data_IF_041541961599
#
_entry.id   IF_041541961599
#
_cell.length_a   1.000
_cell.length_b   1.000
_cell.length_c   1.000
_cell.angle_alpha   90.00
_cell.angle_beta   90.00
_cell.angle_gamma   90.00
#
_symmetry.space_group_name_H-M   'P 1'
#
loop_
_entity.id
_entity.type
_entity.pdbx_description
1 polymer ?
#
# COMPACT_ATOMS: atom_id res chain seq x y z
N UNK A 1 -29.12 32.21 18.29
CA UNK A 1 -28.48 31.80 17.73
C UNK A 1 -28.36 30.37 17.92
N UNK A 2 -28.70 29.34 17.44
CA UNK A 2 -28.37 27.99 17.58
C UNK A 2 -27.13 27.35 17.94
N UNK A 3 -26.86 26.90 19.72
CA UNK A 3 -25.80 26.71 20.07
C UNK A 3 -25.07 25.00 19.63
N UNK A 4 -24.06 24.68 18.73
CA UNK A 4 -23.45 23.44 19.03
C UNK A 4 -22.68 22.96 19.64
N UNK A 5 -23.35 21.31 19.86
CA UNK A 5 -22.47 21.10 21.31
C UNK A 5 -22.04 19.53 20.84
N UNK A 6 -20.58 19.22 21.64
CA UNK A 6 -20.08 17.83 21.22
C UNK A 6 -19.95 17.61 22.22
N UNK A 7 -20.36 15.78 22.28
CA UNK A 7 -20.10 14.65 23.39
C UNK A 7 -19.48 13.68 22.89
N UNK A 8 -18.59 13.25 23.65
CA UNK A 8 -17.79 12.50 22.96
C UNK A 8 -17.97 11.30 23.81
N UNK A 9 -18.74 9.98 23.09
CA UNK A 9 -19.93 9.17 23.54
C UNK A 9 -19.03 7.55 23.57
N UNK A 10 -17.40 7.68 23.46
CA UNK A 10 -16.66 7.18 23.13
C UNK A 10 -16.03 6.62 25.07
N UNK A 11 -16.55 7.53 25.93
CA UNK A 11 -16.26 8.61 27.12
C UNK A 11 -17.23 8.04 28.11
N UNK A 12 -17.28 7.09 28.97
CA UNK A 12 -18.69 7.25 29.93
C UNK A 12 -18.58 8.27 30.42
N UNK A 13 -17.76 9.21 31.32
CA UNK A 13 -18.70 10.34 31.78
C UNK A 13 -18.23 11.91 30.93
N UNK A 14 -18.25 11.43 29.93
CA UNK A 14 -18.07 12.56 28.99
C UNK A 14 -19.02 13.88 29.02
N UNK A 15 -18.56 15.26 29.25
CA UNK A 15 -19.56 16.21 29.31
C UNK A 15 -19.87 16.76 28.47
N UNK A 16 -20.81 17.53 27.70
CA UNK A 16 -21.35 18.32 26.88
C UNK A 16 -20.37 19.74 26.42
N UNK A 17 -19.82 19.86 25.42
CA UNK A 17 -18.77 20.93 25.21
C UNK A 17 -19.25 21.79 24.00
N UNK A 18 -19.45 23.13 24.65
CA UNK A 18 -19.88 23.87 24.02
C UNK A 18 -18.98 24.53 22.83
N UNK A 19 -19.46 24.57 21.53
CA UNK A 19 -18.43 24.29 20.13
C UNK A 19 -18.62 25.89 19.87
N UNK A 20 -17.59 26.70 19.55
CA UNK A 20 -18.33 28.10 18.31
C UNK A 20 -17.99 27.71 17.35
N UNK A 21 -17.75 26.78 16.52
CA UNK A 21 -18.05 26.40 15.32
C UNK A 21 -17.90 24.25 14.93
N UNK A 22 -18.44 24.17 14.18
CA UNK A 22 -18.44 22.33 13.54
C UNK A 22 -16.98 22.45 13.51
N UNK A 23 -16.69 21.02 14.29
CA UNK A 23 -14.89 20.03 14.04
C UNK A 23 -15.31 19.82 12.81
N UNK A 24 -14.18 20.29 12.12
CA UNK A 24 -13.72 19.42 10.94
C UNK A 24 -13.75 18.39 11.16
N UNK A 25 -13.72 17.27 9.87
CA UNK A 25 -13.97 16.22 9.51
C UNK A 25 -12.49 15.37 9.85
N UNK A 26 -11.49 16.13 9.76
CA UNK A 26 -9.96 15.88 10.58
C UNK A 26 -9.79 15.68 11.96
N UNK A 27 -10.83 16.67 12.68
CA UNK A 27 -10.84 16.99 13.96
C UNK A 27 -11.69 15.91 14.55
N UNK A 28 -12.52 15.73 13.81
CA UNK A 28 -13.57 14.89 14.44
C UNK A 28 -13.17 13.15 14.44
N UNK A 29 -12.25 12.76 13.14
CA UNK A 29 -11.74 11.25 13.59
C UNK A 29 -11.31 11.06 14.48
N UNK A 30 -9.73 12.36 14.56
CA UNK A 30 -9.05 12.93 15.89
C UNK A 30 -9.66 12.59 17.44
N UNK A 31 -10.63 12.72 17.53
CA UNK A 31 -11.54 12.83 18.84
C UNK A 31 -12.80 11.56 18.85
N UNK A 32 -12.22 10.83 17.77
CA UNK A 32 -13.20 9.43 17.73
C UNK A 32 -12.33 8.45 18.16
N UNK A 33 -10.87 8.74 18.19
CA UNK A 33 -9.54 7.92 18.90
C UNK A 33 -9.57 6.76 17.85
N UNK A 34 -9.87 6.93 16.83
CA UNK A 34 -9.21 6.81 15.03
C UNK A 34 -7.86 7.77 15.35
N UNK A 35 -6.84 6.96 15.41
CA UNK A 35 -5.72 7.52 15.65
C UNK A 35 -5.39 8.23 13.96
N UNK A 36 -5.09 9.34 13.81
CA UNK A 36 -4.72 10.13 12.79
C UNK A 36 -3.42 9.02 12.55
N UNK A 37 -4.53 8.60 10.99
CA UNK A 37 -3.83 7.49 9.96
C UNK A 37 -2.64 7.19 10.54
N UNK A 38 -1.69 8.19 10.53
CA UNK A 38 0.09 7.92 10.82
C UNK A 38 0.25 8.41 12.06
N UNK A 39 -0.22 9.23 13.05
CA UNK A 39 0.30 10.22 13.97
C UNK A 39 0.82 9.34 14.70
N UNK A 40 0.76 8.11 15.01
CA UNK A 40 0.53 7.07 16.22
C UNK A 40 1.38 5.99 15.72
N UNK A 41 2.25 6.06 14.93
CA UNK A 41 3.58 5.15 14.93
C UNK A 41 4.69 5.72 15.78
N UNK A 42 5.01 4.33 16.06
CA UNK A 42 5.50 4.22 17.11
C UNK A 42 7.29 4.61 16.41
N UNK A 43 8.24 5.47 17.34
CA UNK A 43 9.18 5.84 16.95
C UNK A 43 10.24 4.80 16.63
N UNK A 44 10.79 4.65 15.55
CA UNK A 44 11.74 3.80 14.70
C UNK A 44 12.93 3.94 15.48
N UNK A 45 13.06 2.75 15.89
CA UNK A 45 14.78 2.10 16.51
C UNK A 45 15.61 2.09 15.47
N UNK A 46 16.86 2.85 15.19
CA UNK A 46 17.84 2.29 14.31
C UNK A 46 18.28 0.64 14.23
N UNK A 47 18.19 0.13 15.14
CA UNK A 47 18.64 -1.02 15.45
C UNK A 47 18.69 -2.07 14.27
N UNK A 48 19.95 -2.43 13.64
CA UNK A 48 20.26 -3.88 12.73
C UNK A 48 19.79 -2.96 11.27
N UNK A 49 19.04 -1.58 10.90
CA UNK A 49 18.70 -1.04 9.78
C UNK A 49 20.15 -0.11 9.45
N UNK A 50 20.53 -0.39 7.85
CA UNK A 50 21.19 0.67 7.50
C UNK A 50 20.78 2.34 7.14
N UNK A 51 22.00 3.15 7.59
CA UNK A 51 21.42 4.32 7.93
C UNK A 51 20.33 5.15 6.28
N UNK A 52 20.42 4.29 4.93
CA UNK A 52 19.89 4.70 4.29
C UNK A 52 18.38 4.23 4.41
N UNK A 53 17.99 2.84 4.85
CA UNK A 53 16.34 2.33 4.88
C UNK A 53 15.86 3.29 6.18
N UNK A 54 16.70 3.48 7.26
CA UNK A 54 16.27 4.28 8.75
C UNK A 54 15.67 5.75 8.18
N UNK A 55 16.82 6.08 7.42
CA UNK A 55 16.19 7.61 6.93
C UNK A 55 15.72 7.74 6.19
N UNK A 56 15.05 6.72 5.19
CA UNK A 56 14.08 6.65 4.15
C UNK A 56 12.66 6.14 5.06
N UNK A 57 12.60 5.31 5.79
CA UNK A 57 11.43 5.12 7.25
C UNK A 57 11.08 5.93 7.25
N UNK A 58 11.75 6.76 7.83
CA UNK A 58 12.07 8.42 8.66
C UNK A 58 11.12 9.42 7.82
N UNK A 59 11.26 9.60 6.95
CA UNK A 59 10.83 10.33 5.95
C UNK A 59 10.12 10.30 5.60
N UNK A 60 9.94 8.73 5.13
CA UNK A 60 8.79 8.25 4.02
C UNK A 60 7.11 8.14 5.39
N UNK A 61 7.47 7.78 6.73
CA UNK A 61 6.20 8.68 7.79
C UNK A 61 5.83 9.68 8.69
N UNK A 62 7.18 10.70 8.29
CA UNK A 62 7.04 11.97 8.00
C UNK A 62 6.32 12.55 6.93
N UNK A 63 6.47 12.27 5.38
CA UNK A 63 5.55 12.64 4.47
C UNK A 63 3.98 12.01 4.58
N UNK A 64 3.94 10.80 4.84
CA UNK A 64 2.83 10.45 5.57
C UNK A 64 1.67 11.03 6.42
N UNK A 65 2.39 11.39 7.48
CA UNK A 65 1.76 12.41 8.77
C UNK A 65 1.35 13.84 8.06
N UNK A 66 2.58 14.20 7.15
CA UNK A 66 1.79 15.80 6.51
C UNK A 66 0.85 15.39 5.34
N UNK A 67 0.55 13.96 5.05
CA UNK A 67 -0.78 14.15 4.19
C UNK A 67 -0.30 13.69 2.64
N UNK A 68 0.85 13.68 2.09
CA UNK A 68 1.34 13.25 1.35
C UNK A 68 0.97 11.59 0.68
N UNK A 69 0.39 11.95 -0.72
CA UNK A 69 0.06 10.63 -1.21
C UNK A 69 1.01 10.28 -2.06
N UNK A 70 1.66 10.60 -2.85
CA UNK A 70 2.91 10.34 -3.62
C UNK A 70 4.52 10.36 -3.11
N UNK A 71 5.05 9.11 -2.98
CA UNK A 71 6.36 9.59 -2.10
C UNK A 71 7.50 8.56 -2.97
N UNK A 72 8.73 8.76 -3.44
CA UNK A 72 9.31 8.48 -4.24
C UNK A 72 11.01 8.21 -2.90
N UNK A 73 11.25 7.08 -3.35
CA UNK A 73 12.64 6.50 -2.72
C UNK A 73 13.68 6.11 -3.39
N UNK A 74 14.63 6.87 -3.46
CA UNK A 74 15.97 6.50 -4.59
C UNK A 74 16.72 6.12 -3.81
N UNK A 75 16.91 4.63 -3.91
CA UNK A 75 18.19 3.63 -3.06
C UNK A 75 19.01 3.05 -4.20
N UNK A 76 20.25 2.77 -3.70
CA UNK A 76 21.29 1.71 -4.83
C UNK A 76 20.53 0.88 -4.25
N UNK A 77 21.41 0.05 -5.58
CA UNK A 77 21.24 -1.61 -5.78
C UNK A 77 21.55 -2.08 -4.68
N UNK A 78 21.21 -3.67 -4.02
CA UNK A 78 21.15 -3.72 -2.96
C UNK A 78 21.29 -3.64 -1.21
N UNK A 79 21.10 -2.07 -1.23
CA UNK A 79 20.54 -1.27 -0.19
C UNK A 79 19.82 -1.92 0.64
N UNK A 80 18.79 -3.27 -0.01
CA UNK A 80 17.68 -3.94 0.87
C UNK A 80 16.47 -2.69 0.61
N UNK A 81 16.21 -2.47 -0.80
CA UNK A 81 14.73 -1.40 -1.17
C UNK A 81 13.41 -2.97 -0.35
N UNK A 82 13.62 -4.29 -1.11
CA UNK A 82 12.81 -5.23 -0.14
C UNK A 82 12.55 -5.09 0.94
N UNK A 83 13.68 -5.31 1.80
CA UNK A 83 13.53 -4.75 3.24
C UNK A 83 12.61 -4.00 3.87
N UNK A 84 13.13 -2.57 2.92
CA UNK A 84 12.73 -1.04 3.70
C UNK A 84 10.93 -1.37 3.15
N UNK A 85 10.54 -2.24 2.19
CA UNK A 85 9.36 -2.06 1.77
C UNK A 85 8.45 -3.06 2.84
N UNK A 86 9.10 -4.18 3.37
CA UNK A 86 8.46 -4.74 4.58
C UNK A 86 8.75 -4.43 5.20
N UNK A 87 9.81 -3.36 6.61
CA UNK A 87 9.25 -2.24 7.29
C UNK A 87 8.13 -2.10 7.34
N UNK A 88 8.31 -0.94 6.22
CA UNK A 88 7.12 0.29 5.86
C UNK A 88 5.54 -0.81 6.17
N UNK A 89 5.28 -1.47 5.34
CA UNK A 89 4.17 -2.61 5.07
C UNK A 89 3.70 -3.18 6.59
N UNK A 90 4.61 -3.71 7.52
CA UNK A 90 4.41 -4.09 8.75
C UNK A 90 4.15 -3.03 9.47
N UNK A 91 4.77 -1.62 9.77
CA UNK A 91 4.71 -0.66 10.34
C UNK A 91 2.91 0.02 10.06
N UNK A 92 2.70 -0.18 9.04
CA UNK A 92 1.50 0.27 8.46
C UNK A 92 0.15 -0.44 9.29
N UNK A 93 0.72 -1.61 8.72
CA UNK A 93 -0.51 -2.89 9.04
C UNK A 93 -0.80 -2.54 10.63
N UNK A 94 0.12 -2.54 11.54
CA UNK A 94 0.56 -2.86 12.62
C UNK A 94 0.23 -1.92 13.73
N UNK A 95 0.07 -0.63 13.28
CA UNK A 95 -0.03 0.26 13.91
C UNK A 95 -0.49 1.61 13.44
N UNK A 96 -1.46 1.57 12.63
CA UNK A 96 -2.50 2.32 11.59
C UNK A 96 -3.47 1.41 11.32
N UNK A 97 -4.55 2.07 10.79
CA UNK A 97 -5.92 1.51 9.77
C UNK A 97 -5.51 0.63 8.70
N UNK A 98 -4.20 0.49 8.06
CA UNK A 98 -4.14 0.23 7.27
C UNK A 98 -4.58 -1.25 7.49
N UNK A 99 -5.40 -1.84 6.33
CA UNK A 99 -5.40 -3.10 6.01
C UNK A 99 -5.61 -3.59 5.01
N UNK A 100 -4.91 -3.58 3.45
CA UNK A 100 -4.33 -4.14 2.54
C UNK A 100 -3.42 -2.92 1.62
N UNK A 101 -2.11 -3.77 1.46
CA UNK A 101 -0.79 -3.38 0.71
C UNK A 101 -0.88 -4.02 -0.56
N UNK A 102 -0.65 -3.31 -1.41
CA UNK A 102 -0.16 -4.01 -2.59
C UNK A 102 1.09 -3.53 -3.16
N UNK A 103 1.86 -4.66 -3.36
CA UNK A 103 2.98 -4.62 -4.12
C UNK A 103 3.10 -5.13 -5.44
N UNK A 104 3.52 -3.63 -6.32
CA UNK A 104 3.87 -3.89 -7.56
C UNK A 104 5.55 -4.38 -7.95
N UNK A 105 5.23 -5.06 -8.76
CA UNK A 105 6.62 -6.01 -9.47
C UNK A 105 6.55 -5.68 -10.86
N UNK A 106 7.77 -5.75 -11.60
CA UNK A 106 8.17 -6.19 -12.99
C UNK A 106 7.70 -7.41 -13.48
N UNK A 107 8.31 -8.34 -13.07
CA UNK A 107 7.85 -9.94 -13.80
C UNK A 107 7.56 -10.64 -12.34
N UNK A 108 7.24 -11.76 -12.96
CA UNK A 108 6.56 -13.21 -11.94
C UNK A 108 7.78 -13.85 -11.11
N UNK A 109 8.47 -13.24 -11.73
CA UNK A 109 9.94 -14.66 -11.15
C UNK A 109 10.15 -13.42 -9.53
N UNK A 110 10.19 -12.38 -10.07
CA UNK A 110 10.73 -11.07 -9.31
C UNK A 110 9.43 -11.16 -7.56
N UNK A 111 8.37 -11.26 -8.21
CA UNK A 111 6.91 -11.50 -7.93
C UNK A 111 7.10 -12.74 -6.41
N UNK A 112 7.92 -13.82 -6.60
CA UNK A 112 7.90 -15.49 -5.78
C UNK A 112 9.17 -14.45 -5.01
N UNK A 113 10.41 -13.80 -5.31
CA UNK A 113 11.09 -13.75 -4.15
C UNK A 113 10.53 -12.52 -3.38
N UNK A 114 9.91 -11.82 -3.76
CA UNK A 114 9.50 -10.49 -2.42
C UNK A 114 8.23 -11.31 -1.71
N UNK A 115 7.64 -12.37 -2.01
CA UNK A 115 6.55 -13.17 -1.62
C UNK A 115 7.23 -13.88 -0.30
N UNK A 116 8.37 -14.28 -0.69
CA UNK A 116 9.64 -15.01 0.31
C UNK A 116 10.11 -14.33 1.28
N UNK A 117 10.52 -13.06 0.38
CA UNK A 117 11.31 -12.05 1.75
C UNK A 117 10.20 -11.60 2.46
N UNK A 118 9.22 -11.07 2.33
CA UNK A 118 7.60 -10.50 2.80
C UNK A 118 7.65 -11.71 4.36
N UNK A 119 7.36 -12.50 3.73
CA UNK A 119 6.75 -13.69 4.43
C UNK A 119 7.70 -13.83 6.01
N UNK A 120 9.04 -14.09 5.39
CA UNK A 120 10.19 -14.47 6.42
C UNK A 120 10.32 -13.22 7.02
N UNK A 121 9.94 -11.73 6.86
CA UNK A 121 10.80 -10.63 7.63
C UNK A 121 10.14 -10.65 9.11
N UNK A 122 10.97 -10.90 10.02
CA UNK A 122 11.05 -10.84 11.52
C UNK A 122 11.00 -9.45 12.57
N UNK A 123 11.75 -8.54 11.93
CA UNK A 123 11.59 -7.34 12.47
C UNK A 123 10.26 -6.69 12.96
N UNK A 124 9.60 -7.57 13.82
CA UNK A 124 7.67 -7.17 14.63
C UNK A 124 8.27 -7.29 15.75
N UNK A 125 7.43 -6.76 16.51
CA UNK A 125 7.31 -6.66 18.05
C UNK A 125 7.78 -7.76 18.81
N UNK A 126 7.12 -8.69 18.23
CA UNK A 126 7.33 -10.51 19.00
C UNK A 126 8.37 -10.67 18.32
N UNK A 127 9.34 -10.75 17.23
CA UNK A 127 10.06 -11.34 16.83
C UNK A 127 9.28 -12.72 16.01
N UNK A 128 8.13 -12.72 15.69
CA UNK A 128 7.44 -13.30 14.71
C UNK A 128 7.65 -13.01 13.39
N UNK A 129 7.26 -13.97 12.55
CA UNK A 129 7.85 -13.74 10.75
C UNK A 129 6.19 -13.35 10.65
N UNK A 130 6.39 -11.75 9.35
CA UNK A 130 5.02 -11.37 9.02
C UNK A 130 4.41 -12.36 8.54
N UNK A 131 4.80 -12.98 7.91
CA UNK A 131 3.93 -14.38 7.24
C UNK A 131 2.82 -15.60 8.70
N UNK A 132 3.61 -14.92 9.59
CA UNK A 132 2.67 -15.84 10.54
C UNK A 132 1.58 -15.18 11.21
N UNK A 133 1.55 -13.69 10.82
CA UNK A 133 1.04 -12.43 11.39
C UNK A 133 -0.27 -11.85 10.36
N UNK A 134 0.05 -11.73 9.03
CA UNK A 134 -0.53 -11.55 8.08
C UNK A 134 -0.79 -12.16 6.88
N UNK A 135 -1.94 -12.34 6.45
CA UNK A 135 -1.94 -13.47 4.82
C UNK A 135 -1.13 -12.50 3.60
N UNK A 136 0.17 -12.76 3.18
CA UNK A 136 0.78 -12.38 2.16
C UNK A 136 0.65 -13.53 0.64
N UNK A 137 -0.05 -12.47 -0.23
CA UNK A 137 0.00 -13.82 -1.46
C UNK A 137 0.09 -13.22 -3.00
N UNK A 138 1.05 -13.97 -4.07
CA UNK A 138 1.24 -13.77 -4.95
C UNK A 138 0.02 -13.84 -5.92
N UNK A 139 -0.73 -12.53 -6.52
CA UNK A 139 -2.23 -12.54 -7.50
C UNK A 139 -1.90 -13.48 -8.15
N UNK A 140 -2.16 -15.04 -7.95
CA UNK A 140 -2.32 -16.06 -9.16
C UNK A 140 -3.76 -16.48 -9.18
N UNK A 141 -4.56 -16.45 -8.60
CA UNK A 141 -6.21 -16.82 -8.61
C UNK A 141 -6.92 -14.99 -8.22
N UNK A 142 -8.02 -15.01 -8.24
CA UNK A 142 -9.30 -13.64 -7.98
C UNK A 142 -8.98 -13.70 -6.57
N UNK A 143 -9.25 -14.79 -5.56
CA UNK A 143 -9.05 -14.41 -4.36
C UNK A 143 -8.16 -14.46 -3.92
N UNK A 144 -6.94 -14.45 -4.03
CA UNK A 144 -6.10 -13.90 -3.67
C UNK A 144 -5.82 -12.16 -3.35
N UNK A 145 -6.36 -11.52 -3.61
CA UNK A 145 -6.81 -10.17 -4.12
C UNK A 145 -7.07 -9.84 -2.70
N UNK A 146 -7.68 -10.86 -2.17
CA UNK A 146 -8.46 -10.68 -0.64
C UNK A 146 -7.23 -10.32 0.95
N UNK A 147 -6.04 -10.99 0.33
CA UNK A 147 -5.15 -10.73 1.56
C UNK A 147 -4.23 -9.29 2.12
N UNK A 148 -3.75 -9.24 3.23
CA UNK A 148 -3.46 -8.15 3.48
C UNK A 148 -2.12 -7.55 2.60
N UNK A 149 -1.46 -8.35 2.50
CA UNK A 149 -0.42 -8.14 1.32
C UNK A 149 -0.77 -8.68 -0.15
N UNK A 150 -1.04 -8.00 -0.78
CA UNK A 150 -0.79 -8.79 -2.58
C UNK A 150 0.42 -8.22 -2.89
N UNK A 151 1.17 -9.05 -3.49
CA UNK A 151 1.79 -9.23 -4.51
C UNK A 151 1.37 -9.67 -5.92
N UNK A 152 2.06 -8.20 -6.83
CA UNK A 152 1.85 -8.68 -8.14
C UNK A 152 1.82 -7.54 -9.28
N UNK A 153 2.33 -8.52 -10.69
CA UNK A 153 3.05 -8.09 -11.73
C UNK A 153 1.87 -6.49 -12.17
N UNK A 154 1.39 -5.91 -12.96
CA UNK A 154 0.99 -4.78 -13.44
C UNK A 154 -0.37 -5.64 -14.05
N UNK A 155 0.26 -6.42 -15.02
CA UNK A 155 -0.59 -7.14 -16.28
C UNK A 155 -1.73 -8.32 -15.37
N UNK A 156 -1.10 -9.03 -14.18
CA UNK A 156 -2.83 -9.60 -13.59
C UNK A 156 -3.30 -8.69 -12.59
N UNK A 157 -2.90 -7.56 -12.02
CA UNK A 157 -3.61 -6.72 -11.73
C UNK A 157 -4.87 -6.01 -12.28
N UNK A 158 -4.46 -5.31 -13.61
CA UNK A 158 -4.72 -5.15 -14.87
C UNK A 158 -6.30 -6.03 -15.44
N UNK A 159 -6.17 -7.65 -15.29
CA UNK A 159 -7.12 -8.43 -15.53
C UNK A 159 -7.63 -8.70 -14.25
N UNK A 160 -7.66 -8.85 -13.35
CA UNK A 160 -8.42 -8.50 -11.80
C UNK A 160 -9.51 -7.43 -12.32
N UNK A 161 -8.65 -6.37 -12.54
CA UNK A 161 -9.60 -5.39 -12.33
C UNK A 161 -10.86 -4.91 -13.38
N UNK A 162 -10.13 -5.66 -14.74
CA UNK A 162 -11.48 -5.51 -16.03
C UNK A 162 -12.27 -6.81 -16.00
N UNK A 163 -12.05 -7.74 -14.83
CA UNK A 163 -12.75 -9.04 -15.01
C UNK A 163 -12.43 -9.82 -16.30
N UNK A 164 -11.11 -9.95 -16.67
CA UNK A 164 -10.51 -11.09 -17.12
C UNK A 164 -9.71 -12.32 -16.55
N UNK A 165 -10.00 -13.75 -16.94
CA UNK A 165 -9.24 -14.31 -16.43
C UNK A 165 -7.88 -14.09 -16.13
N UNK A 166 -7.17 -14.31 -15.07
CA UNK A 166 -5.46 -14.66 -14.38
C UNK A 166 -5.14 -15.96 -15.41
N UNK A 167 -4.77 -15.61 -16.68
CA UNK A 167 -4.13 -17.06 -17.09
C UNK A 167 -3.26 -17.83 -16.72
N UNK A 168 -3.11 -18.90 -15.92
CA UNK A 168 -2.29 -19.45 -14.86
C UNK A 168 -1.38 -20.01 -16.53
N UNK A 169 -0.46 -19.07 -16.94
CA UNK A 169 0.48 -19.75 -17.95
C UNK A 169 1.93 -20.24 -16.88
N UNK A 170 2.78 -20.79 -17.68
CA UNK A 170 4.24 -20.82 -17.18
C UNK A 170 4.96 -19.20 -16.96
N UNK A 171 4.86 -19.33 -15.79
CA UNK A 171 5.04 -17.74 -15.15
C UNK A 171 6.61 -16.96 -16.01
N UNK A 172 7.67 -18.12 -16.83
CA UNK A 172 8.56 -17.69 -18.06
C UNK A 172 8.01 -17.28 -19.12
N UNK A 173 7.11 -18.06 -19.53
CA UNK A 173 6.45 -17.90 -20.77
C UNK A 173 5.67 -16.15 -20.88
N UNK A 174 5.14 -15.97 -19.52
CA UNK A 174 4.51 -14.59 -18.93
C UNK A 174 5.20 -12.83 -19.23
N UNK A 175 6.48 -13.80 -18.62
CA UNK A 175 7.73 -13.12 -18.58
C UNK A 175 7.93 -12.58 -20.50
N UNK A 176 8.10 -13.44 -20.49
CA UNK A 176 8.77 -13.13 -21.99
C UNK A 176 7.70 -12.33 -23.38
N UNK A 177 6.32 -12.81 -23.31
CA UNK A 177 5.10 -11.63 -23.32
C UNK A 177 5.09 -10.13 -22.96
N UNK A 178 5.52 -10.30 -21.39
CA UNK A 178 5.65 -8.70 -20.93
C UNK A 178 6.57 -8.15 -21.67
N UNK A 179 7.94 -8.85 -21.93
CA UNK A 179 8.47 -7.57 -22.82
C UNK A 179 8.41 -7.41 -24.36
N UNK A 180 7.16 -8.29 -24.95
CA UNK A 180 7.12 -7.67 -26.25
C UNK A 180 5.59 -6.93 -25.95
N UNK A 181 4.97 -6.75 -25.19
CA UNK A 181 3.60 -6.26 -25.05
C UNK A 181 4.49 -4.51 -24.09
N UNK A 182 5.20 -4.80 -23.49
CA UNK A 182 5.65 -2.92 -23.08
C UNK A 182 6.47 -2.24 -24.51
N UNK A 183 6.74 -2.60 -25.71
CA UNK A 183 6.58 -2.00 -27.13
C UNK A 183 5.66 -1.90 -27.91
N UNK A 184 4.57 -2.53 -26.92
CA UNK A 184 3.08 -1.97 -27.99
C UNK A 184 2.47 -1.20 -27.12
N UNK A 185 2.29 -1.41 -25.49
CA UNK A 185 1.55 -0.91 -24.73
C UNK A 185 2.03 0.86 -24.75
N UNK A 186 3.03 1.65 -25.21
CA UNK A 186 3.61 2.98 -25.64
C UNK A 186 2.36 3.43 -26.21
N UNK A 187 1.01 3.09 -27.38
CA UNK A 187 0.67 3.64 -28.16
C UNK A 187 -0.60 2.78 -28.25
N UNK A 188 -1.41 2.25 -26.97
CA UNK A 188 -2.58 1.92 -26.97
C UNK A 188 -3.33 2.45 -26.17
N UNK A 189 -4.64 3.19 -26.43
CA UNK A 189 -5.35 3.97 -25.48
C UNK A 189 -5.78 2.70 -24.70
N UNK A 190 -5.81 2.11 -23.93
CA UNK A 190 -6.15 0.84 -22.86
C UNK A 190 -7.38 1.77 -21.85
N UNK A 191 -8.39 2.06 -21.77
CA UNK A 191 -9.41 2.76 -21.06
C UNK A 191 -9.74 1.48 -20.05
N UNK A 192 -10.09 1.85 -18.65
CA UNK A 192 -10.78 1.32 -17.84
C UNK A 192 -12.09 1.69 -17.92
N UNK A 193 -12.63 0.35 -17.92
CA UNK A 193 -14.31 0.61 -18.14
C UNK A 193 -14.78 1.01 -16.91
N UNK A 194 -16.36 1.11 -16.87
CA UNK A 194 -16.87 2.04 -15.76
C UNK A 194 -17.31 0.42 -14.48
N UNK A 195 -17.26 -0.83 -15.24
CA UNK A 195 -17.33 -1.70 -14.35
C UNK A 195 -15.97 -2.32 -14.05
N UNK A 196 -15.21 -1.74 -12.81
CA UNK A 196 -14.41 -2.27 -12.01
C UNK A 196 -14.66 -3.42 -11.07
N UNK A 197 -14.28 -4.71 -10.74
CA UNK A 197 -14.54 -5.38 -9.45
C UNK A 197 -13.65 -4.93 -8.28
N UNK A 198 -12.76 -4.00 -8.11
CA UNK A 198 -12.40 -3.47 -7.17
C UNK A 198 -12.74 -1.89 -7.21
N UNK A 199 -13.07 -1.36 -5.83
CA UNK A 199 -13.25 0.10 -5.11
C UNK A 199 -11.99 1.06 -5.61
N UNK A 200 -11.85 1.93 -5.57
CA UNK A 200 -10.50 2.93 -5.66
C UNK A 200 -9.99 3.12 -4.39
N UNK A 201 -10.42 2.58 -3.50
CA UNK A 201 -10.17 2.43 -1.87
C UNK A 201 -9.54 0.81 -1.46
N UNK A 202 -9.71 0.29 -2.37
CA UNK A 202 -9.52 -1.39 -1.90
C UNK A 202 -8.16 -1.25 -1.36
N UNK A 203 -6.81 -0.49 -1.64
CA UNK A 203 -5.88 -0.61 -1.32
C UNK A 203 -5.56 0.41 -0.61
N UNK A 204 -4.75 0.53 0.66
CA UNK A 204 -4.16 1.99 1.49
C UNK A 204 -2.63 2.28 1.12
N UNK A 205 -2.23 1.29 0.90
CA UNK A 205 -0.64 1.28 0.18
C UNK A 205 -0.48 1.01 -1.00
N UNK A 206 0.06 1.35 -1.58
CA UNK A 206 0.87 0.78 -3.33
C UNK A 206 2.23 1.09 -3.53
N UNK A 207 3.02 -0.29 -3.00
CA UNK A 207 4.48 -0.04 -3.21
C UNK A 207 4.39 -0.29 -4.84
N UNK A 208 5.72 0.19 -5.23
CA UNK A 208 6.09 0.26 -6.73
C UNK A 208 7.52 0.10 -6.58
N UNK A 209 7.85 -1.49 -7.01
CA UNK A 209 9.12 -1.35 -7.72
C UNK A 209 10.03 -1.25 -9.06
N UNK A 210 10.53 -0.69 -8.65
CA UNK A 210 11.12 -0.27 -10.49
C UNK A 210 10.23 1.01 -10.91
N UNK A 211 9.85 1.81 -9.83
CA UNK A 211 9.00 2.80 -10.67
C UNK A 211 9.17 3.69 -11.63
N UNK A 212 10.30 3.71 -11.74
CA UNK A 212 10.64 4.34 -13.88
C UNK A 212 9.93 3.73 -14.91
N UNK A 213 9.27 2.64 -14.57
CA UNK A 213 8.19 2.47 -15.42
C UNK A 213 6.84 2.46 -15.32
N UNK A 214 6.36 2.64 -14.08
CA UNK A 214 5.09 2.94 -13.61
C UNK A 214 4.38 4.83 -14.34
N UNK A 215 5.26 5.05 -14.89
CA UNK A 215 5.04 6.44 -15.53
C UNK A 215 4.16 6.65 -16.83
N UNK A 216 3.41 5.45 -17.93
CA UNK A 216 3.79 4.89 -18.69
C UNK A 216 2.29 4.11 -18.96
N UNK A 217 1.28 4.03 -19.75
CA UNK A 217 0.65 2.73 -19.82
C UNK A 217 -0.16 2.35 -18.78
N UNK A 218 -0.60 0.77 -19.12
CA UNK A 218 -1.31 0.32 -18.18
C UNK A 218 -1.12 0.78 -16.34
N UNK A 219 0.15 0.98 -15.97
CA UNK A 219 0.57 1.54 -14.42
C UNK A 219 -0.20 2.63 -14.18
N UNK A 220 0.08 3.76 -15.37
CA UNK A 220 -0.64 4.69 -14.86
C UNK A 220 -1.41 5.29 -14.12
N UNK A 221 -2.59 3.79 -15.17
CA UNK A 221 -4.27 4.56 -15.52
C UNK A 221 -4.86 3.57 -13.90
N UNK A 222 -3.74 2.33 -13.87
CA UNK A 222 -4.00 1.54 -12.30
C UNK A 222 -3.79 2.93 -11.08
N UNK A 223 -2.63 3.11 -11.25
CA UNK A 223 -1.89 4.26 -10.03
C UNK A 223 -3.26 5.30 -10.00
N UNK A 224 -3.69 5.79 -10.79
CA UNK A 224 -4.81 6.98 -10.97
C UNK A 224 -6.38 6.55 -10.76
N UNK A 225 -6.26 5.25 -10.94
CA UNK A 225 -7.77 4.60 -11.00
C UNK A 225 -7.55 4.43 -9.26
N UNK A 226 -6.92 4.11 -8.44
CA UNK A 226 -6.09 3.83 -7.14
C UNK A 226 -5.78 5.26 -6.28
N UNK A 227 -6.34 6.46 -6.53
CA UNK A 227 -5.72 7.65 -6.49
C UNK A 227 -5.79 8.14 -4.73
N UNK A 228 -6.74 7.45 -4.09
CA UNK A 228 -7.33 7.11 -2.68
C UNK A 228 -5.82 6.68 -1.74
N UNK A 229 -5.52 5.47 -2.50
CA UNK A 229 -3.55 5.20 -1.99
C UNK A 229 -2.95 5.76 -1.79
N UNK A 230 -2.22 5.62 -0.84
CA UNK A 230 -0.64 6.53 -0.83
C UNK A 230 0.13 5.53 -1.67
N UNK A 231 1.20 5.81 -2.35
CA UNK A 231 2.00 5.38 -3.50
C UNK A 231 3.73 5.97 -3.23
#
# INVERSE_FOLDING_TARGET
GNKIYFKNMLVEDSEYEELSQMHSPKKMLQMVGKKSEYGALPLLEKRGLRDCQYNAEIKFEESLKLGNKKNLAVLATGSGKTYLACLASYRLLNYTSTKRILFLVDRNNLARQTETEFSLFDRTENQMRMGDLYTINRLKKETDIKSDIVISTIQKLFAVLTGQDIQEGNEDAEDEIAKNDEEKDNNEVVELGDDLKLPPDYFQLIIVDECHRSIYGKWKKVLDYFSSATV
#
